data_IF_600396538010
#
_entry.id   IF_600396538010
#
_cell.length_a   1.000
_cell.length_b   1.000
_cell.length_c   1.000
_cell.angle_alpha   90.00
_cell.angle_beta   90.00
_cell.angle_gamma   90.00
#
_symmetry.space_group_name_H-M   'P 1'
#
loop_
_entity.id
_entity.type
_entity.pdbx_description
1 polymer ?
#
# COMPACT_ATOMS: atom_id res chain seq x y z
N UNK A 1 -16.41 5.34 -35.27
CA UNK A 1 -15.35 6.72 -35.10
C UNK A 1 -15.80 7.10 -34.35
N UNK A 2 -15.45 8.04 -33.87
CA UNK A 2 -16.08 8.95 -32.53
C UNK A 2 -15.22 10.26 -32.96
N UNK A 3 -16.13 11.49 -33.18
CA UNK A 3 -15.32 12.86 -33.56
C UNK A 3 -16.10 13.31 -31.97
N UNK A 4 -14.94 14.32 -31.86
CA UNK A 4 -14.22 15.05 -30.42
C UNK A 4 -14.56 16.36 -31.18
N UNK A 5 -15.33 17.33 -31.00
CA UNK A 5 -14.63 18.85 -30.87
C UNK A 5 -14.44 19.48 -30.21
N UNK A 6 -13.02 20.00 -29.83
CA UNK A 6 -12.41 20.41 -28.94
C UNK A 6 -13.17 21.97 -28.86
N UNK A 7 -13.71 22.41 -27.88
CA UNK A 7 -13.89 23.96 -27.11
C UNK A 7 -13.43 24.01 -26.13
N UNK A 8 -12.74 25.16 -26.19
CA UNK A 8 -11.77 26.24 -25.46
C UNK A 8 -12.14 25.91 -23.88
N UNK A 9 -13.29 25.93 -23.28
CA UNK A 9 -13.92 25.79 -22.30
C UNK A 9 -13.90 24.40 -21.45
N UNK A 10 -13.77 23.38 -21.42
CA UNK A 10 -13.33 22.29 -21.13
C UNK A 10 -12.93 21.19 -21.47
N UNK A 11 -11.24 21.59 -21.05
CA UNK A 11 -10.36 20.23 -20.98
C UNK A 11 -10.38 18.97 -20.58
N UNK A 12 -10.79 18.92 -19.48
CA UNK A 12 -11.60 17.85 -18.55
C UNK A 12 -12.11 16.83 -19.51
N UNK A 13 -12.95 17.22 -20.84
CA UNK A 13 -13.87 16.55 -21.56
C UNK A 13 -13.34 15.58 -22.62
N UNK A 14 -11.74 15.78 -22.78
CA UNK A 14 -11.38 15.61 -23.70
C UNK A 14 -10.84 13.69 -23.36
N UNK A 15 -10.28 13.84 -22.35
CA UNK A 15 -9.68 12.15 -21.62
C UNK A 15 -11.37 11.68 -21.42
N UNK A 16 -12.07 12.00 -21.12
CA UNK A 16 -13.35 11.21 -21.13
C UNK A 16 -14.24 10.98 -22.31
N UNK A 17 -13.67 11.86 -23.37
CA UNK A 17 -13.83 11.92 -24.76
C UNK A 17 -13.11 10.36 -25.36
N UNK A 18 -12.49 10.27 -25.14
CA UNK A 18 -10.81 9.51 -25.43
C UNK A 18 -11.21 7.58 -24.36
N UNK A 19 -11.07 8.00 -23.39
CA UNK A 19 -11.71 6.93 -22.71
C UNK A 19 -13.04 6.26 -22.63
N UNK A 20 -14.13 7.16 -22.75
CA UNK A 20 -15.42 6.18 -23.27
C UNK A 20 -15.76 5.70 -24.83
N UNK A 21 -14.58 6.54 -25.81
CA UNK A 21 -14.42 6.09 -27.59
C UNK A 21 -13.54 5.04 -26.79
N UNK A 22 -12.98 4.19 -26.26
CA UNK A 22 -11.62 3.75 -26.20
C UNK A 22 -12.66 2.31 -25.38
N UNK A 23 -13.54 2.68 -24.43
CA UNK A 23 -14.36 1.10 -23.61
C UNK A 23 -14.82 1.02 -25.18
N UNK A 24 -15.56 1.79 -25.62
CA UNK A 24 -16.82 1.04 -26.96
C UNK A 24 -16.38 0.43 -27.94
N UNK A 25 -14.72 0.95 -28.43
CA UNK A 25 -14.30 0.64 -29.51
C UNK A 25 -13.38 -0.79 -28.77
N UNK A 26 -12.92 -1.39 -28.06
CA UNK A 26 -12.05 -2.14 -27.34
C UNK A 26 -12.89 -3.72 -27.16
N UNK A 27 -14.12 -3.24 -26.83
CA UNK A 27 -14.89 -4.24 -25.38
C UNK A 27 -14.32 -5.04 -24.46
N UNK A 28 -13.54 -3.93 -24.08
CA UNK A 28 -12.94 -3.86 -22.73
C UNK A 28 -14.13 -4.58 -21.79
N UNK A 29 -13.14 -6.09 -20.90
CA UNK A 29 -14.08 -6.10 -19.49
C UNK A 29 -14.40 -4.81 -18.55
N UNK A 30 -15.18 -4.88 -17.68
CA UNK A 30 -15.19 -4.05 -16.83
C UNK A 30 -14.57 -3.49 -15.88
N UNK A 31 -13.57 -4.99 -15.45
CA UNK A 31 -11.87 -4.81 -14.48
C UNK A 31 -11.36 -4.12 -15.31
N UNK A 32 -11.05 -4.08 -16.79
CA UNK A 32 -9.75 -3.71 -17.35
C UNK A 32 -10.03 -2.11 -17.81
N UNK A 33 -11.56 -2.04 -18.15
CA UNK A 33 -12.42 -0.41 -18.20
C UNK A 33 -12.12 0.58 -16.70
N UNK A 34 -12.19 -0.10 -15.06
CA UNK A 34 -11.68 0.61 -14.09
C UNK A 34 -10.19 0.68 -13.46
N UNK A 35 -9.69 -0.27 -13.84
CA UNK A 35 -8.11 -0.44 -14.64
C UNK A 35 -7.70 1.21 -14.49
N UNK A 36 -8.11 1.09 -16.37
CA UNK A 36 -7.50 2.17 -16.84
C UNK A 36 -8.12 3.57 -16.35
N UNK A 37 -9.79 3.92 -15.80
CA UNK A 37 -9.69 4.84 -15.48
C UNK A 37 -9.28 5.00 -13.84
N UNK A 38 -8.65 4.17 -13.26
CA UNK A 38 -7.69 4.51 -11.79
C UNK A 38 -6.03 4.69 -12.66
N UNK A 39 -5.86 4.63 -13.85
CA UNK A 39 -4.65 5.02 -14.07
C UNK A 39 -4.59 6.28 -14.91
N UNK A 40 -5.76 6.75 -15.44
CA UNK A 40 -5.91 8.29 -15.96
C UNK A 40 -6.52 9.35 -14.55
N UNK A 41 -6.94 8.53 -13.49
CA UNK A 41 -7.78 9.47 -12.14
C UNK A 41 -8.65 10.53 -12.72
N UNK A 42 -9.49 9.39 -13.10
CA UNK A 42 -10.97 9.93 -13.75
C UNK A 42 -12.06 8.62 -13.34
N UNK A 43 -11.99 9.04 -11.73
CA UNK A 43 -13.11 8.98 -10.75
C UNK A 43 -14.77 9.13 -11.57
N UNK A 44 -14.93 10.02 -12.04
CA UNK A 44 -16.51 10.73 -12.54
C UNK A 44 -16.55 9.54 -13.55
N UNK A 45 -15.90 9.11 -14.61
CA UNK A 45 -16.04 8.32 -15.67
C UNK A 45 -15.98 6.66 -14.93
N UNK A 46 -15.47 6.20 -13.82
CA UNK A 46 -16.10 5.22 -13.42
C UNK A 46 -17.43 4.97 -12.48
N UNK A 47 -17.48 6.51 -11.77
CA UNK A 47 -19.11 6.19 -11.44
C UNK A 47 -20.27 6.51 -12.24
N UNK A 48 -19.54 7.15 -13.25
CA UNK A 48 -21.08 7.37 -14.81
C UNK A 48 -21.08 6.10 -15.44
N UNK A 49 -19.97 5.14 -16.01
CA UNK A 49 -20.12 4.47 -16.98
C UNK A 49 -19.65 3.05 -16.53
N UNK A 50 -18.67 3.18 -15.61
CA UNK A 50 -18.26 1.58 -14.86
C UNK A 50 -19.55 1.16 -13.89
N UNK A 51 -19.46 1.74 -12.43
CA UNK A 51 -20.22 1.18 -11.51
C UNK A 51 -21.84 1.70 -12.20
N UNK A 52 -22.57 0.68 -13.00
CA UNK A 52 -23.47 0.79 -13.61
C UNK A 52 -24.80 -0.43 -12.89
N UNK A 53 -26.14 0.03 -12.43
CA UNK A 53 -26.43 -1.28 -12.00
C UNK A 53 -26.91 -2.48 -12.63
N UNK A 54 -26.87 -3.39 -12.05
CA UNK A 54 -26.49 -4.77 -12.47
C UNK A 54 -25.22 -5.48 -13.23
N UNK A 55 -24.31 -4.26 -13.00
CA UNK A 55 -23.18 -4.92 -13.29
C UNK A 55 -22.54 -5.76 -12.30
N UNK A 56 -21.98 -7.45 -13.10
CA UNK A 56 -21.42 -8.48 -12.32
C UNK A 56 -19.65 -8.15 -12.37
N UNK A 57 -19.06 -8.44 -11.11
CA UNK A 57 -17.54 -8.10 -11.07
C UNK A 57 -16.83 -9.94 -11.52
N UNK A 58 -15.83 -9.80 -11.76
CA UNK A 58 -15.21 -10.91 -11.49
C UNK A 58 -14.81 -11.37 -9.90
N UNK A 59 -14.80 -12.62 -9.30
CA UNK A 59 -14.13 -12.44 -8.03
C UNK A 59 -12.78 -11.86 -7.54
N UNK A 60 -12.35 -11.24 -6.94
CA UNK A 60 -10.96 -10.76 -6.71
C UNK A 60 -10.70 -9.40 -7.45
N UNK A 61 -11.48 -8.68 -8.86
CA UNK A 61 -11.37 -8.01 -9.24
C UNK A 61 -11.49 -6.53 -8.66
N UNK A 62 -12.54 -6.47 -8.06
CA UNK A 62 -12.39 -5.08 -7.02
C UNK A 62 -11.40 -5.73 -5.86
N UNK A 63 -11.25 -5.96 -4.97
CA UNK A 63 -9.86 -6.33 -4.25
C UNK A 63 -8.75 -5.53 -5.25
N UNK A 64 -8.40 -6.77 -6.57
CA UNK A 64 -7.78 -5.88 -7.10
C UNK A 64 -6.97 -4.29 -7.43
N UNK A 65 -8.14 -3.84 -7.98
CA UNK A 65 -8.44 -2.39 -8.11
C UNK A 65 -8.52 -1.17 -6.70
N UNK A 66 -8.89 -1.77 -5.80
CA UNK A 66 -8.37 -1.31 -4.53
C UNK A 66 -7.34 -1.36 -4.35
N UNK A 67 -6.38 -2.29 -4.10
CA UNK A 67 -4.87 -2.36 -4.18
C UNK A 67 -4.55 -0.95 -5.01
N UNK A 68 -5.03 -0.93 -6.40
CA UNK A 68 -4.00 -0.24 -7.08
C UNK A 68 -4.73 1.49 -6.69
N UNK A 69 -5.88 1.60 -6.21
CA UNK A 69 -5.61 2.75 -5.71
C UNK A 69 -4.91 3.17 -4.06
N UNK A 70 -4.98 2.06 -3.81
CA UNK A 70 -3.94 2.71 -2.59
C UNK A 70 -2.57 3.06 -3.13
N UNK A 71 -1.85 1.98 -3.96
CA UNK A 71 -0.62 2.48 -4.17
C UNK A 71 -1.03 3.87 -4.96
N UNK A 72 -1.57 3.93 -5.92
CA UNK A 72 -0.99 5.30 -6.71
C UNK A 72 -2.32 6.25 -5.47
N UNK A 73 -2.36 6.15 -4.51
CA UNK A 73 -3.19 7.44 -3.49
C UNK A 73 -4.19 7.95 -3.75
N UNK A 74 -4.89 7.23 -4.85
CA UNK A 74 -6.22 7.81 -5.33
C UNK A 74 -7.14 7.69 -4.41
N UNK A 75 -7.71 8.74 -4.11
CA UNK A 75 -8.59 8.61 -2.54
C UNK A 75 -9.87 8.83 -2.88
N UNK A 76 -10.27 9.05 -4.03
CA UNK A 76 -11.61 9.22 -4.78
C UNK A 76 -12.54 7.34 -5.05
N UNK A 77 -11.10 7.27 -5.41
CA UNK A 77 -10.96 5.88 -6.34
C UNK A 77 -11.69 4.72 -4.94
N UNK A 78 -10.77 5.11 -4.15
CA UNK A 78 -10.87 4.18 -2.44
C UNK A 78 -12.35 4.56 -1.83
N UNK A 79 -12.84 5.69 -1.51
CA UNK A 79 -14.05 6.31 -1.64
C UNK A 79 -15.15 5.39 -2.25
N UNK A 80 -14.95 5.13 -3.61
CA UNK A 80 -15.88 4.58 -4.78
C UNK A 80 -15.86 3.14 -4.67
N UNK A 81 -15.15 2.86 -4.44
CA UNK A 81 -15.14 1.18 -3.90
C UNK A 81 -15.14 0.47 -2.80
N UNK A 82 -15.20 1.56 -1.43
CA UNK A 82 -15.64 1.69 -0.48
C UNK A 82 -17.41 1.40 -0.64
N UNK A 83 -18.02 2.54 -1.28
CA UNK A 83 -18.98 2.61 -1.55
C UNK A 83 -19.94 1.58 -2.38
N UNK A 84 -18.75 1.13 -3.25
CA UNK A 84 -19.40 -0.36 -4.03
C UNK A 84 -18.99 -1.21 -3.36
N UNK A 85 -18.98 -2.00 -2.06
CA UNK A 85 -19.16 -2.93 -1.16
C UNK A 85 -17.71 -3.89 -1.18
N UNK A 86 -16.38 -3.03 -1.39
CA UNK A 86 -15.22 -3.51 -0.97
C UNK A 86 -15.54 -3.44 0.37
N UNK A 87 -15.03 -4.87 0.79
CA UNK A 87 -14.81 -5.11 2.29
C UNK A 87 -13.56 -4.88 2.73
N UNK A 88 -12.84 -4.03 3.41
CA UNK A 88 -11.55 -3.92 4.03
C UNK A 88 -11.10 -5.11 4.76
N UNK A 89 -12.08 -5.58 5.54
CA UNK A 89 -11.50 -6.39 6.52
C UNK A 89 -11.40 -8.36 6.06
N UNK A 90 -11.92 -8.03 4.74
CA UNK A 90 -11.68 -9.01 3.81
C UNK A 90 -10.66 -9.08 2.51
N UNK A 91 -10.15 -7.50 2.35
CA UNK A 91 -9.42 -7.04 1.37
C UNK A 91 -7.86 -7.23 2.45
N UNK A 92 -7.56 -7.45 3.33
CA UNK A 92 -6.28 -6.59 4.31
C UNK A 92 -5.77 -7.58 5.15
N UNK A 93 -4.74 -8.57 3.65
CA UNK A 93 -3.71 -9.59 4.63
C UNK A 93 -3.03 -8.83 4.68
N UNK A 94 -1.32 -9.81 5.38
CA UNK A 94 -0.30 -9.63 6.13
C UNK A 94 0.57 -9.33 4.61
N UNK A 95 0.48 -9.80 3.32
CA UNK A 95 0.83 -9.85 1.78
C UNK A 95 0.69 -8.53 1.25
N UNK A 96 -0.25 -8.08 1.18
CA UNK A 96 -0.84 -6.48 0.92
C UNK A 96 -0.36 -5.68 1.67
N UNK A 97 -0.46 -5.72 2.62
CA UNK A 97 -0.17 -4.71 3.83
C UNK A 97 1.43 -4.54 3.59
N UNK A 98 2.12 -5.40 3.68
CA UNK A 98 3.39 -5.30 3.15
C UNK A 98 3.49 -4.96 1.86
N UNK A 99 3.01 -5.42 0.70
CA UNK A 99 3.08 -4.86 -0.60
C UNK A 99 3.20 -3.30 -0.49
N UNK A 100 2.25 -2.91 0.22
CA UNK A 100 1.95 -1.09 0.24
C UNK A 100 3.08 -0.81 0.85
N UNK A 101 3.50 -1.17 1.68
CA UNK A 101 4.61 -0.59 2.55
C UNK A 101 6.16 -0.54 1.70
N UNK A 102 6.09 -1.38 0.89
CA UNK A 102 7.32 -1.30 -0.47
C UNK A 102 6.55 -0.70 -2.01
N UNK A 103 5.84 -0.05 -1.82
CA UNK A 103 5.21 0.79 -3.25
C UNK A 103 6.38 1.74 -3.43
N UNK A 104 6.81 2.29 -4.68
CA UNK A 104 7.71 3.01 -4.92
C UNK A 104 6.93 4.24 -5.45
N UNK A 105 5.25 4.39 -5.61
CA UNK A 105 4.34 5.08 -5.89
C UNK A 105 4.41 6.04 -4.49
N UNK A 106 3.87 7.38 -4.89
CA UNK A 106 3.56 8.38 -3.80
C UNK A 106 4.55 9.37 -3.32
N UNK A 107 4.44 10.03 -2.67
CA UNK A 107 5.59 10.78 -1.97
C UNK A 107 6.57 10.20 -1.29
N UNK A 108 7.68 11.34 -1.46
CA UNK A 108 9.13 10.87 -0.45
C UNK A 108 9.02 11.13 0.80
N UNK A 109 9.20 10.15 1.64
CA UNK A 109 8.95 9.63 2.83
C UNK A 109 9.81 9.34 3.93
N UNK A 110 10.43 9.64 5.10
CA UNK A 110 10.79 9.41 6.01
C UNK A 110 11.30 8.00 6.52
N UNK A 111 10.17 7.02 5.70
CA UNK A 111 10.27 6.06 6.64
C UNK A 111 11.57 4.83 5.95
N UNK A 112 12.35 4.90 5.14
CA UNK A 112 13.27 4.49 4.93
C UNK A 112 14.49 5.17 5.39
N UNK A 113 14.75 6.30 6.06
CA UNK A 113 15.61 6.72 6.97
C UNK A 113 15.63 6.07 8.37
N UNK A 114 14.39 6.31 8.99
CA UNK A 114 13.96 5.79 10.00
C UNK A 114 14.20 4.22 10.41
N UNK A 115 14.20 3.47 9.53
CA UNK A 115 14.76 1.80 9.28
C UNK A 115 15.73 2.08 9.61
N UNK A 116 16.84 2.67 8.80
CA UNK A 116 17.98 2.39 8.84
C UNK A 116 18.70 2.79 10.41
N UNK A 117 18.23 3.52 11.39
CA UNK A 117 18.47 3.55 12.71
C UNK A 117 18.48 2.39 13.31
N UNK A 118 17.35 1.83 13.41
CA UNK A 118 16.62 0.88 13.95
C UNK A 118 17.64 -0.83 13.49
N UNK A 119 17.58 -0.21 11.89
CA UNK A 119 18.72 -1.46 11.18
C UNK A 119 19.68 -1.35 10.16
N UNK A 120 20.97 -0.61 10.78
CA UNK A 120 21.68 -0.17 10.26
C UNK A 120 22.56 -0.95 9.09
N UNK A 121 21.64 -1.87 8.73
CA UNK A 121 22.83 -3.41 7.84
C UNK A 121 21.64 -3.61 6.50
N UNK A 122 21.45 -2.02 5.90
CA UNK A 122 20.48 -3.11 5.43
C UNK A 122 20.35 -2.80 3.78
N UNK A 123 20.72 -3.98 2.99
CA UNK A 123 20.92 -3.70 1.56
C UNK A 123 20.14 -3.01 0.20
N UNK A 124 20.80 -2.94 -0.77
CA UNK A 124 19.89 -2.21 -1.77
C UNK A 124 19.20 -2.72 -1.80
N UNK A 125 17.71 -2.90 -2.57
CA UNK A 125 16.67 -3.09 -2.39
C UNK A 125 16.29 -4.13 -1.67
N UNK A 126 16.11 -3.83 -0.25
CA UNK A 126 15.51 -4.92 0.42
C UNK A 126 14.22 -4.54 0.37
N UNK A 127 13.62 -5.72 0.95
CA UNK A 127 12.21 -5.22 1.46
C UNK A 127 11.80 -5.12 2.45
N UNK A 128 11.11 -4.23 2.85
CA UNK A 128 10.61 -4.27 4.15
C UNK A 128 9.34 -5.28 4.40
N UNK A 129 10.00 -6.13 6.02
CA UNK A 129 9.09 -6.91 6.17
C UNK A 129 8.43 -6.18 7.22
N UNK A 130 6.55 -6.66 7.75
CA UNK A 130 5.92 -5.87 8.53
C UNK A 130 7.02 -5.91 10.03
N UNK A 131 7.68 -6.69 10.40
CA UNK A 131 8.84 -6.98 11.60
C UNK A 131 9.43 -5.32 11.82
N UNK A 132 9.88 -5.57 10.76
CA UNK A 132 11.06 -3.82 10.21
C UNK A 132 10.34 -2.80 10.80
N UNK A 133 8.88 -2.28 10.09
CA UNK A 133 7.78 -1.44 10.25
C UNK A 133 7.58 -1.25 11.50
N UNK A 134 7.04 -2.67 12.13
CA UNK A 134 7.28 -2.52 13.98
C UNK A 134 8.08 -1.84 14.42
N UNK A 135 9.92 -2.42 13.86
CA UNK A 135 10.37 -1.57 14.65
C UNK A 135 10.18 -0.34 14.68
N UNK A 136 10.11 0.22 13.47
CA UNK A 136 10.29 1.58 13.32
C UNK A 136 9.14 2.31 13.83
N UNK A 137 8.08 1.76 14.33
CA UNK A 137 6.68 1.84 15.25
C UNK A 137 7.19 2.68 16.64
N UNK A 138 7.49 1.06 17.03
CA UNK A 138 8.54 1.56 18.33
C UNK A 138 9.75 2.47 18.60
N UNK A 139 10.08 2.92 17.77
CA UNK A 139 11.27 3.66 18.01
C UNK A 139 10.29 5.21 18.04
N UNK A 140 9.35 5.54 16.89
CA UNK A 140 8.57 6.50 16.39
C UNK A 140 7.35 7.14 18.30
N UNK A 141 7.20 5.60 18.47
CA UNK A 141 6.19 5.70 19.76
C UNK A 141 7.29 5.69 21.03
N UNK A 142 7.74 5.33 21.49
CA UNK A 142 9.06 5.13 22.29
C UNK A 142 8.48 4.59 23.53
N UNK A 143 9.49 4.72 24.59
CA UNK A 143 8.93 4.51 26.12
C UNK A 143 8.86 2.93 25.62
N UNK A 144 7.86 2.61 26.74
CA UNK A 144 7.40 1.10 27.00
C UNK A 144 6.76 0.52 25.55
N UNK A 145 6.35 0.84 24.50
CA UNK A 145 5.13 1.03 23.47
C UNK A 145 5.74 -0.94 23.04
N UNK A 146 4.92 -1.18 22.30
CA UNK A 146 5.54 -2.52 21.20
C UNK A 146 4.34 -2.95 20.59
N UNK A 147 4.84 -2.27 19.20
CA UNK A 147 3.67 -3.10 18.12
C UNK A 147 3.68 -4.39 18.26
N UNK A 148 2.28 -4.48 17.76
CA UNK A 148 2.10 -6.11 17.34
C UNK A 148 2.64 -6.94 16.78
N UNK A 149 3.77 -6.63 16.07
CA UNK A 149 4.28 -6.88 14.79
C UNK A 149 5.42 -7.43 15.42
N UNK A 150 5.64 -6.67 16.31
CA UNK A 150 6.93 -7.73 17.12
C UNK A 150 7.09 -8.10 17.79
N UNK A 151 5.78 -8.21 18.28
CA UNK A 151 5.79 -9.88 19.59
C UNK A 151 5.57 -11.47 19.13
N UNK A 152 5.74 -12.06 19.74
CA UNK A 152 6.09 -13.17 19.16
C UNK A 152 4.95 -14.19 18.42
N UNK A 153 3.57 -13.59 19.21
CA UNK A 153 2.44 -14.09 18.84
C UNK A 153 2.27 -14.27 17.10
N UNK A 154 2.36 -12.80 16.67
CA UNK A 154 2.18 -12.07 15.52
C UNK A 154 3.60 -12.83 14.51
N UNK A 155 4.97 -12.53 15.14
CA UNK A 155 5.98 -13.53 14.24
C UNK A 155 5.56 -15.28 13.88
N UNK A 156 4.88 -15.86 14.48
CA UNK A 156 4.92 -17.44 14.23
C UNK A 156 3.60 -17.45 12.69
N UNK A 157 2.62 -15.99 13.16
CA UNK A 157 1.46 -16.15 11.90
C UNK A 157 2.24 -16.10 10.84
N UNK A 158 2.81 -14.34 10.89
CA UNK A 158 3.77 -14.07 9.63
C UNK A 158 5.01 -15.27 9.18
N UNK A 159 5.24 -16.01 9.43
CA UNK A 159 6.16 -17.07 9.22
C UNK A 159 5.45 -17.95 8.16
N UNK A 160 4.20 -18.56 8.91
CA UNK A 160 3.49 -19.47 7.98
C UNK A 160 2.76 -18.82 7.14
N UNK A 161 2.51 -17.51 6.71
CA UNK A 161 1.93 -17.25 5.80
C UNK A 161 2.20 -16.49 4.72
N UNK A 162 4.00 -16.10 4.82
CA UNK A 162 4.95 -16.19 4.09
C UNK A 162 5.58 -17.19 3.09
N UNK A 163 5.93 -18.41 3.91
CA UNK A 163 5.66 -19.36 3.76
C UNK A 163 4.83 -20.06 2.65
N UNK A 164 3.69 -19.79 2.31
CA UNK A 164 2.48 -20.45 1.76
C UNK A 164 2.66 -19.18 0.45
N UNK A 165 2.69 -17.95 0.59
CA UNK A 165 2.58 -17.41 -0.30
C UNK A 165 3.69 -17.13 -1.27
N UNK A 166 5.07 -18.23 -1.17
CA UNK A 166 5.69 -18.65 -1.94
C UNK A 166 7.07 -17.91 -2.15
N UNK A 167 6.86 -17.16 -0.78
CA UNK A 167 8.53 -15.85 -0.26
C UNK A 167 9.26 -16.60 0.37
N UNK A 168 10.61 -16.26 -0.87
CA UNK A 168 11.74 -16.23 -0.09
C UNK A 168 12.48 -15.46 1.12
N UNK A 169 12.17 -16.53 2.17
CA UNK A 169 12.23 -17.06 3.67
C UNK A 169 13.89 -16.60 3.31
N UNK A 170 14.29 -15.02 3.30
CA UNK A 170 15.66 -15.02 3.37
C UNK A 170 15.82 -15.03 4.83
N UNK A 171 16.28 -16.55 5.63
CA UNK A 171 16.25 -16.32 7.00
C UNK A 171 17.27 -15.61 7.54
N UNK A 172 18.05 -14.32 7.85
CA UNK A 172 18.71 -14.52 8.47
C UNK A 172 18.61 -14.85 9.98
N UNK A 173 19.11 -15.88 10.55
CA UNK A 173 19.70 -16.17 11.34
C UNK A 173 20.86 -15.78 11.79
N UNK A 174 20.89 -15.02 12.82
CA UNK A 174 22.06 -14.73 13.46
C UNK A 174 23.19 -16.00 13.94
N UNK A 175 24.23 -15.97 13.94
CA UNK A 175 24.94 -16.97 14.36
C UNK A 175 24.89 -17.18 15.59
N UNK A 176 24.54 -18.82 15.66
CA UNK A 176 25.38 -19.54 16.62
C UNK A 176 25.33 -21.14 16.52
N UNK A 177 25.42 -21.58 15.62
CA UNK A 177 25.52 -23.21 15.70
C UNK A 177 26.47 -23.78 14.49
N UNK A 178 27.77 -23.91 14.67
CA UNK A 178 28.77 -24.81 13.75
C UNK A 178 28.56 -25.99 13.36
N UNK A 179 28.72 -26.07 12.35
CA UNK A 179 28.89 -27.93 11.88
C UNK A 179 28.37 -27.63 10.56
N UNK A 180 28.94 -28.36 9.45
CA UNK A 180 28.42 -29.61 8.49
C UNK A 180 28.08 -28.60 6.90
N UNK A 181 29.28 -28.81 5.96
CA UNK A 181 29.24 -28.33 4.76
C UNK A 181 28.62 -29.59 4.26
N UNK A 182 27.57 -29.26 2.93
CA UNK A 182 27.70 -30.64 2.04
C UNK A 182 27.90 -30.15 1.00
N UNK A 183 28.90 -30.35 0.07
CA UNK A 183 29.17 -30.17 -1.37
C UNK A 183 27.89 -30.29 -2.63
N UNK A 184 27.47 -29.97 -3.57
CA UNK A 184 27.25 -30.23 -5.03
C UNK A 184 27.66 -29.49 -5.60
N UNK A 185 28.18 -29.15 -6.52
CA UNK A 185 28.87 -28.21 -7.83
C UNK A 185 28.03 -28.67 -9.01
N UNK A 186 27.83 -27.15 -9.97
CA UNK A 186 28.18 -27.45 -11.02
C UNK A 186 26.97 -27.48 -11.86
N UNK A 187 26.06 -26.56 -13.10
CA UNK A 187 26.55 -26.74 -13.96
C UNK A 187 25.83 -25.32 -15.00
N UNK A 188 26.36 -24.76 -15.90
CA UNK A 188 26.03 -23.47 -16.63
C UNK A 188 24.89 -24.07 -17.94
N UNK A 189 24.26 -22.71 -17.86
CA UNK A 189 23.35 -22.60 -19.17
C UNK A 189 22.56 -21.68 -19.40
N UNK A 190 22.67 -21.08 -20.83
CA UNK A 190 22.40 -19.55 -21.10
C UNK A 190 20.97 -18.60 -21.41
N UNK A 191 21.28 -17.68 -21.08
CA UNK A 191 20.22 -16.76 -21.75
C UNK A 191 19.11 -16.54 -21.94
N UNK A 192 17.94 -15.67 -21.72
CA UNK A 192 16.95 -15.30 -22.85
C UNK A 192 16.16 -13.84 -22.14
N UNK A 193 16.13 -12.76 -23.17
CA UNK A 193 15.48 -12.00 -22.20
C UNK A 193 14.09 -11.94 -22.12
N UNK A 194 13.55 -11.16 -21.29
CA UNK A 194 12.38 -11.38 -20.30
C UNK A 194 12.00 -9.83 -19.77
N UNK A 195 11.97 -8.69 -20.44
CA UNK A 195 11.21 -7.61 -19.78
C UNK A 195 9.23 -8.10 -20.14
N UNK A 196 8.87 -8.85 -19.43
CA UNK A 196 7.13 -9.19 -19.38
C UNK A 196 6.56 -9.38 -17.73
N UNK A 197 7.48 -9.20 -16.81
CA UNK A 197 7.10 -9.32 -15.09
C UNK A 197 6.86 -7.89 -14.60
N UNK A 198 5.75 -7.27 -15.40
CA UNK A 198 5.02 -6.18 -14.49
C UNK A 198 3.40 -6.41 -14.82
N UNK A 199 2.54 -7.09 -15.31
CA UNK A 199 1.22 -6.81 -15.88
C UNK A 199 0.74 -8.03 -15.84
N UNK A 200 0.99 -9.39 -15.12
CA UNK A 200 0.34 -10.41 -15.11
C UNK A 200 1.13 -11.26 -13.72
N UNK A 201 1.19 -10.21 -12.57
CA UNK A 201 1.15 -11.50 -11.49
C UNK A 201 -0.34 -11.16 -10.68
N UNK A 202 -0.12 -12.67 -11.81
CA UNK A 202 -1.69 -13.46 -11.63
C UNK A 202 -2.32 -13.07 -10.45
N UNK A 203 -3.70 -13.34 -10.62
CA UNK A 203 -4.88 -13.63 -9.39
C UNK A 203 -4.31 -14.83 -8.85
N UNK A 204 -4.04 -14.47 -8.05
CA UNK A 204 -4.07 -15.31 -6.58
C UNK A 204 -5.46 -15.12 -5.60
N UNK A 205 -6.16 -16.05 -5.88
CA UNK A 205 -7.33 -16.07 -4.85
C UNK A 205 -7.14 -15.86 -3.39
N UNK A 206 -7.83 -14.83 -3.00
CA UNK A 206 -7.69 -14.67 -1.40
C UNK A 206 -7.60 -16.19 -1.08
N UNK A 207 -6.49 -16.48 -0.75
CA UNK A 207 -6.75 -18.03 -0.20
C UNK A 207 -7.20 -18.51 1.05
N UNK A 208 -8.73 -18.60 1.67
CA UNK A 208 -9.72 -18.85 2.63
C UNK A 208 -9.28 -19.16 4.06
N UNK A 209 -7.73 -19.35 4.06
CA UNK A 209 -7.09 -19.54 5.44
C UNK A 209 -6.01 -18.40 6.16
N UNK A 210 -5.89 -17.56 5.05
CA UNK A 210 -5.24 -16.12 5.27
C UNK A 210 -5.38 -14.96 6.24
N UNK A 211 -5.09 -15.26 7.22
CA UNK A 211 -5.01 -14.43 8.43
C UNK A 211 -5.10 -13.20 8.31
N UNK A 212 -5.90 -12.63 8.42
CA UNK A 212 -6.81 -11.01 8.03
C UNK A 212 -6.26 -10.24 9.64
N UNK A 213 -6.27 -9.04 8.81
CA UNK A 213 -6.40 -7.86 10.21
C UNK A 213 -7.84 -7.98 10.43
N UNK A 214 -7.63 -7.65 11.85
CA UNK A 214 -9.00 -7.60 12.91
C UNK A 214 -9.73 -5.95 12.67
N UNK A 215 -8.67 -5.42 13.01
CA UNK A 215 -9.12 -3.54 12.51
C UNK A 215 -7.97 -2.73 10.93
N UNK A 216 -8.27 -3.42 10.19
CA UNK A 216 -7.65 -3.65 9.07
C UNK A 216 -7.54 -1.70 8.39
N UNK A 217 -8.47 -0.90 9.00
CA UNK A 217 -8.47 0.85 8.84
C UNK A 217 -7.50 1.35 9.69
N UNK A 218 -7.13 0.62 11.16
CA UNK A 218 -6.11 1.14 11.79
C UNK A 218 -4.77 0.68 11.05
N UNK A 219 -4.43 -0.61 10.81
CA UNK A 219 -2.85 -0.75 9.71
C UNK A 219 -3.35 0.21 8.34
N UNK A 220 -3.79 0.81 7.86
CA UNK A 220 -3.86 1.41 6.83
C UNK A 220 -3.92 2.96 7.29
N UNK A 221 -4.06 3.08 8.15
CA UNK A 221 -3.77 4.85 8.95
C UNK A 221 -2.48 4.49 9.72
N UNK A 222 -2.12 3.92 9.70
CA UNK A 222 -0.55 3.82 10.33
C UNK A 222 0.59 3.75 8.64
N UNK A 223 0.18 2.66 7.91
CA UNK A 223 0.69 2.65 6.95
C UNK A 223 0.67 4.22 6.29
N UNK A 224 -0.63 4.84 6.01
CA UNK A 224 -0.45 5.99 4.93
C UNK A 224 -0.16 7.42 5.65
N UNK A 225 0.24 7.12 7.52
CA UNK A 225 1.08 8.13 8.36
C UNK A 225 2.34 8.42 7.78
N UNK A 226 3.04 6.65 7.96
CA UNK A 226 4.34 6.64 7.75
C UNK A 226 4.70 6.82 6.63
N UNK A 227 3.58 6.54 5.59
CA UNK A 227 4.68 6.75 3.95
C UNK A 227 3.93 8.14 3.74
N UNK A 228 3.46 9.48 4.26
CA UNK A 228 3.06 10.63 4.33
C UNK A 228 2.14 11.25 3.59
N UNK A 229 0.89 10.09 3.36
CA UNK A 229 -0.15 10.37 2.77
C UNK A 229 -1.14 10.94 3.29
N UNK A 230 -1.33 11.78 3.62
CA UNK A 230 -2.03 13.01 4.58
C UNK A 230 -3.98 12.71 4.10
N UNK A 231 -4.47 13.29 3.19
CA UNK A 231 -5.54 13.08 2.84
C UNK A 231 -6.03 11.14 2.80
N UNK A 232 -5.28 10.32 2.51
CA UNK A 232 -5.31 9.04 2.61
C UNK A 232 -5.29 8.53 4.05
N UNK A 233 -4.74 9.15 4.86
CA UNK A 233 -4.92 8.91 6.61
C UNK A 233 -6.00 9.49 7.31
N UNK A 234 -6.73 10.98 6.72
CA UNK A 234 -7.59 11.61 7.07
C UNK A 234 -9.01 10.57 6.87
N UNK A 235 -8.77 9.67 5.32
CA UNK A 235 -9.96 8.87 4.94
C UNK A 235 -10.02 7.36 5.68
N UNK A 236 -8.49 7.19 6.12
CA UNK A 236 -8.74 5.59 6.84
C UNK A 236 -8.66 6.52 8.34
N UNK A 237 -8.93 7.54 8.73
CA UNK A 237 -9.20 8.06 10.36
C UNK A 237 -10.73 8.02 10.11
N UNK A 238 -11.87 8.58 9.07
CA UNK A 238 -13.27 8.40 9.18
C UNK A 238 -13.63 6.95 9.42
N UNK A 239 -13.17 6.13 8.80
CA UNK A 239 -13.59 4.84 8.98
C UNK A 239 -12.62 4.08 10.32
N UNK A 240 -14.06 3.41 10.42
CA UNK A 240 -13.76 2.28 11.37
C UNK A 240 -13.96 2.49 12.78
N UNK A 241 -13.15 1.53 13.91
CA UNK A 241 -13.75 1.91 15.31
C UNK A 241 -12.62 2.85 16.24
N UNK A 242 -13.00 3.06 16.76
CA UNK A 242 -11.48 4.44 18.15
C UNK A 242 -11.12 5.66 17.25
N UNK A 243 -11.89 6.14 16.69
CA UNK A 243 -11.50 7.56 15.89
C UNK A 243 -10.53 8.50 16.81
N UNK A 244 -10.51 8.35 18.36
CA UNK A 244 -10.18 9.07 19.26
C UNK A 244 -8.62 8.60 19.55
N UNK A 245 -8.47 7.76 19.57
CA UNK A 245 -7.46 6.87 19.90
C UNK A 245 -6.53 6.58 18.78
N UNK A 246 -7.21 6.78 17.22
CA UNK A 246 -6.59 6.91 16.15
C UNK A 246 -5.98 8.34 15.54
N UNK A 247 -6.47 9.15 16.01
CA UNK A 247 -6.28 10.39 15.74
C UNK A 247 -5.01 10.83 16.84
N UNK A 248 -4.39 10.42 18.35
CA UNK A 248 -3.84 10.61 19.10
C UNK A 248 -2.65 9.55 18.54
N UNK A 249 -2.51 8.41 18.05
CA UNK A 249 -1.90 7.35 17.26
C UNK A 249 -1.22 8.24 16.40
N UNK A 250 -1.91 8.89 14.94
CA UNK A 250 -1.28 9.63 13.78
C UNK A 250 -0.69 10.97 14.81
N UNK A 251 -1.51 11.26 15.21
CA UNK A 251 -0.65 12.26 16.01
C UNK A 251 0.89 12.20 16.83
N UNK A 252 1.17 11.38 17.74
CA UNK A 252 1.99 11.11 18.37
C UNK A 252 2.88 10.77 17.12
N UNK A 253 3.00 10.00 15.71
CA UNK A 253 3.67 9.37 14.87
C UNK A 253 4.11 10.64 13.90
N UNK A 254 3.51 11.30 13.83
CA UNK A 254 3.50 12.75 13.00
C UNK A 254 4.64 13.71 14.10
N UNK A 255 4.23 14.02 14.99
CA UNK A 255 5.26 14.73 16.01
C UNK A 255 6.25 13.80 16.08
N UNK A 256 6.17 12.91 15.86
CA UNK A 256 8.21 11.79 16.41
C UNK A 256 8.97 11.96 15.13
N UNK A 257 8.16 11.81 13.63
CA UNK A 257 8.85 11.11 12.47
C UNK A 257 8.87 13.32 12.18
N UNK A 258 8.41 14.06 12.20
CA UNK A 258 8.70 15.68 12.32
C UNK A 258 10.06 15.71 13.24
N UNK A 259 10.46 15.54 14.26
CA UNK A 259 11.23 15.32 15.39
C UNK A 259 12.77 14.90 14.63
N UNK A 260 12.67 13.28 13.93
CA UNK A 260 13.53 12.93 13.17
C UNK A 260 14.16 13.59 12.26
N UNK A 261 13.35 13.73 11.18
CA UNK A 261 13.67 14.46 10.39
C UNK A 261 14.27 16.16 10.42
N UNK A 262 13.84 16.21 11.45
CA UNK A 262 14.82 17.61 12.33
C UNK A 262 15.95 17.45 12.56
N UNK A 263 16.78 16.00 13.13
CA UNK A 263 17.68 15.51 13.68
C UNK A 263 18.81 14.64 12.26
N UNK A 264 17.97 14.27 11.31
CA UNK A 264 19.10 13.86 9.71
C UNK A 264 19.22 14.57 9.20
N UNK A 265 18.71 16.29 9.20
CA UNK A 265 19.47 17.56 8.75
C UNK A 265 18.24 17.20 6.81
N UNK A 266 17.02 16.63 7.02
CA UNK A 266 16.41 16.28 5.94
C UNK A 266 16.04 17.87 6.11
N UNK A 267 15.33 17.81 4.35
CA UNK A 267 14.76 19.33 3.84
C UNK A 267 13.37 19.62 5.04
N UNK A 268 13.94 21.03 5.39
CA UNK A 268 12.80 21.69 6.64
C UNK A 268 11.29 21.51 6.35
N UNK A 269 11.09 21.43 4.91
CA UNK A 269 9.89 21.54 4.44
C UNK A 269 8.99 20.36 4.76
N UNK A 270 9.85 18.81 4.80
CA UNK A 270 9.38 17.92 5.31
C UNK A 270 8.53 18.18 6.97
N UNK A 271 9.50 18.62 7.86
CA UNK A 271 9.45 18.97 8.81
C UNK A 271 8.48 19.67 9.29
N UNK A 272 8.37 21.23 8.59
CA UNK A 272 7.21 21.57 8.42
C UNK A 272 5.71 20.80 7.89
N UNK A 273 6.00 20.09 6.85
CA UNK A 273 4.92 19.53 6.84
C UNK A 273 4.00 18.67 7.69
N UNK A 274 5.23 17.67 8.33
CA UNK A 274 4.68 16.30 9.10
C UNK A 274 4.39 17.25 10.36
N UNK A 275 4.66 18.59 10.72
CA UNK A 275 4.22 19.07 11.93
C UNK A 275 2.19 19.76 11.56
N UNK A 276 2.14 20.13 10.13
CA UNK A 276 1.10 20.38 9.62
C UNK A 276 0.24 19.35 9.74
N UNK A 277 0.67 18.25 9.20
CA UNK A 277 -0.16 17.19 9.25
C UNK A 277 -0.94 16.45 10.87
N UNK A 278 -0.16 16.77 12.14
CA UNK A 278 0.27 16.52 13.19
C UNK A 278 -1.06 17.44 13.76
N UNK A 279 -0.91 18.67 13.59
CA UNK A 279 -1.89 19.84 13.75
C UNK A 279 -3.65 19.70 13.30
N UNK A 280 -3.48 18.91 11.91
CA UNK A 280 -4.80 18.48 11.59
C UNK A 280 -5.60 17.36 12.65
N UNK A 281 -5.15 16.47 12.99
CA UNK A 281 -4.97 15.22 13.98
C UNK A 281 -5.54 15.76 15.32
N UNK A 282 -5.13 16.86 15.44
CA UNK A 282 -5.00 17.63 17.11
C UNK A 282 -6.29 18.08 17.04
N UNK A 283 -6.77 19.15 15.81
CA UNK A 283 -7.84 19.67 15.69
C UNK A 283 -9.42 19.22 15.60
N UNK A 284 -9.48 17.56 15.19
CA UNK A 284 -10.07 16.62 14.98
C UNK A 284 -10.95 16.21 16.37
#
# INVERSE_FOLDING_TARGET
>A
ITVFRITQDRPQELDQTILTALFKSQQLSPAEQLSLALIWNRVDIARSEIFIYGQKWPPGALEQSMMQALQHDRIDFVKLLLENGVSMRKFLSIPRLEELYNTKDGPSNTLGYILRDVRPHIPRGYIYTLHDIGLVINKLMGGAYRHQYTRRKFRMIYAKVMKRSGGHMQTHRNSMAQGIKFYTGGSSGEKSHGLTMSLLAETLPTNRDTPLFDFPFNELLIWAVLTKRQQMALLMWQHGEEALAKALVALKLYKAMAHEAAEDDLEMEVYDELRGYGKEFENI
#
